data_IF_311376276050
#
_entry.id   IF_311376276050
#
_cell.length_a   1.000
_cell.length_b   1.000
_cell.length_c   1.000
_cell.angle_alpha   90.00
_cell.angle_beta   90.00
_cell.angle_gamma   90.00
#
_symmetry.space_group_name_H-M   'P 1'
#
loop_
_entity.id
_entity.type
_entity.pdbx_description
1 polymer ?
#
# COMPACT_ATOMS: atom_id res chain seq x y z
N UNK A 1 -5.83 42.15 36.02
CA UNK A 1 -5.83 42.43 34.25
C UNK A 1 -4.99 40.86 33.87
N UNK A 2 -5.74 39.98 33.50
CA UNK A 2 -4.73 38.81 32.41
C UNK A 2 -3.98 39.02 30.96
N UNK A 3 -3.17 38.85 31.04
CA UNK A 3 -2.49 39.24 29.22
C UNK A 3 -2.62 37.90 29.09
N UNK A 4 -3.41 38.01 27.51
CA UNK A 4 -3.65 36.64 26.67
C UNK A 4 -2.22 36.17 25.93
N UNK A 5 -2.27 35.10 25.92
CA UNK A 5 -1.65 34.13 25.13
C UNK A 5 -1.28 34.32 23.10
N UNK A 6 -0.78 34.40 23.05
CA UNK A 6 -1.05 34.48 21.72
C UNK A 6 -1.50 33.07 21.17
N UNK A 7 -2.71 33.50 20.68
CA UNK A 7 -3.21 31.91 19.59
C UNK A 7 -2.17 31.55 18.49
N UNK A 8 -1.43 30.37 18.59
CA UNK A 8 -0.66 30.30 17.02
C UNK A 8 -2.00 29.73 15.97
N UNK A 9 -1.97 30.26 15.58
CA UNK A 9 -2.99 29.56 14.04
C UNK A 9 -2.66 28.44 13.74
N UNK A 10 -3.58 27.62 13.40
CA UNK A 10 -3.52 26.46 12.68
C UNK A 10 -3.53 26.58 11.26
N UNK A 11 -2.67 26.80 10.95
CA UNK A 11 -2.31 26.19 9.45
C UNK A 11 -3.16 25.14 8.69
N UNK A 12 -4.34 25.02 9.04
CA UNK A 12 -4.79 24.22 7.83
C UNK A 12 -4.87 24.44 6.71
N UNK A 13 -3.35 23.51 6.04
CA UNK A 13 -3.68 23.39 4.60
C UNK A 13 -4.35 22.64 4.16
N UNK A 14 -5.17 22.76 3.24
CA UNK A 14 -6.39 22.34 3.03
C UNK A 14 -5.68 21.56 1.92
N UNK A 15 -4.89 20.26 2.12
CA UNK A 15 -5.15 18.93 1.42
C UNK A 15 -5.65 18.84 0.18
N UNK A 16 -5.69 18.91 -1.07
CA UNK A 16 -6.55 19.30 -2.02
C UNK A 16 -7.28 18.03 -2.20
N UNK A 17 -8.98 17.20 -1.96
CA UNK A 17 -9.42 16.22 -1.78
C UNK A 17 -8.97 15.18 -3.09
N UNK A 18 -8.08 14.58 -2.92
CA UNK A 18 -8.33 13.74 -3.90
C UNK A 18 -9.03 12.60 -3.73
N UNK A 19 -9.39 12.43 -5.20
CA UNK A 19 -10.40 11.38 -5.08
C UNK A 19 -10.09 9.94 -4.26
N UNK A 20 -10.69 9.49 -2.78
CA UNK A 20 -10.25 8.30 -2.61
C UNK A 20 -10.43 7.35 -3.78
N UNK A 21 -9.31 6.50 -3.75
CA UNK A 21 -9.96 5.57 -4.23
C UNK A 21 -10.83 4.62 -3.31
N UNK A 22 -12.39 4.61 -4.12
CA UNK A 22 -12.48 3.58 -3.43
C UNK A 22 -11.93 2.25 -4.30
N UNK A 23 -11.48 1.83 -3.54
CA UNK A 23 -10.81 0.23 -4.06
C UNK A 23 -11.22 0.06 -5.18
N UNK A 24 -10.75 0.39 -6.52
CA UNK A 24 -11.34 0.58 -7.93
C UNK A 24 -12.28 -0.43 -7.95
N UNK A 25 -13.52 0.05 -7.95
CA UNK A 25 -14.84 -1.08 -8.22
C UNK A 25 -15.29 -0.54 -9.48
N UNK A 26 -14.14 -1.40 -10.51
CA UNK A 26 -13.75 -1.63 -11.84
C UNK A 26 -12.97 -2.48 -12.54
N UNK A 27 -13.53 -3.38 -13.28
CA UNK A 27 -14.75 -3.23 -13.65
C UNK A 27 -14.66 -4.68 -14.51
N UNK A 28 -15.49 -5.86 -14.67
CA UNK A 28 -15.34 -6.84 -15.48
C UNK A 28 -14.59 -7.12 -16.54
N UNK A 29 -13.73 -7.56 -16.91
CA UNK A 29 -13.15 -7.64 -17.47
C UNK A 29 -13.74 -9.84 -17.82
N UNK A 30 -14.58 -9.59 -19.03
CA UNK A 30 -15.51 -10.68 -19.85
C UNK A 30 -13.98 -10.89 -20.85
N UNK A 31 -13.57 -11.97 -20.64
CA UNK A 31 -12.89 -12.54 -21.41
C UNK A 31 -14.00 -13.25 -22.77
N UNK A 32 -13.59 -12.67 -23.55
CA UNK A 32 -14.26 -12.97 -25.25
C UNK A 32 -13.43 -13.98 -25.42
N UNK A 33 -13.09 -15.17 -26.51
CA UNK A 33 -12.00 -15.68 -27.55
C UNK A 33 -11.97 -17.21 -27.02
N UNK A 34 -12.47 -18.08 -26.81
CA UNK A 34 -11.93 -19.66 -27.18
C UNK A 34 -10.48 -18.96 -29.18
N UNK A 35 -9.46 -19.92 -28.12
CA UNK A 35 -8.92 -20.04 -29.54
C UNK A 35 -8.95 -21.11 -30.18
N UNK A 36 -9.62 -21.43 -31.52
CA UNK A 36 -9.68 -22.53 -32.05
C UNK A 36 -7.98 -22.70 -32.73
N UNK A 37 -7.51 -23.79 -32.38
CA UNK A 37 -5.81 -24.08 -32.59
C UNK A 37 -6.50 -25.40 -34.01
N UNK A 38 -6.30 -24.90 -34.80
CA UNK A 38 -6.22 -25.88 -36.14
C UNK A 38 -4.80 -26.95 -36.23
N UNK A 39 -4.69 -27.83 -36.10
CA UNK A 39 -3.76 -28.66 -36.33
C UNK A 39 -3.02 -28.95 -37.70
N UNK A 40 -1.39 -28.20 -37.73
CA UNK A 40 -0.82 -29.10 -38.90
C UNK A 40 0.21 -29.02 -38.69
N UNK A 41 1.28 -29.69 -38.84
CA UNK A 41 2.58 -29.80 -38.72
C UNK A 41 3.61 -30.26 -37.72
N UNK A 42 4.47 -31.30 -38.17
CA UNK A 42 5.43 -31.98 -36.52
C UNK A 42 6.68 -31.40 -36.67
N UNK A 43 7.15 -31.19 -35.93
CA UNK A 43 8.64 -31.67 -35.05
C UNK A 43 9.76 -30.19 -34.16
N UNK A 44 10.19 -31.12 -33.71
CA UNK A 44 11.47 -30.51 -33.08
C UNK A 44 11.20 -30.02 -31.77
N UNK A 45 12.15 -30.21 -30.44
CA UNK A 45 12.84 -29.78 -29.57
C UNK A 45 12.14 -29.72 -28.10
N UNK A 46 12.73 -30.73 -27.31
CA UNK A 46 12.63 -30.57 -25.66
C UNK A 46 12.40 -29.60 -24.62
N UNK A 47 13.16 -28.44 -25.09
CA UNK A 47 13.49 -27.04 -24.52
C UNK A 47 12.28 -26.25 -24.73
N UNK A 48 11.22 -26.34 -25.80
CA UNK A 48 9.87 -25.86 -25.82
C UNK A 48 8.47 -25.76 -24.49
N UNK A 49 8.70 -27.33 -24.06
CA UNK A 49 7.99 -27.71 -22.95
C UNK A 49 7.95 -26.43 -21.81
N UNK A 50 9.55 -26.22 -21.32
CA UNK A 50 9.71 -25.76 -20.27
C UNK A 50 8.99 -23.89 -20.14
N UNK A 51 9.16 -23.55 -21.35
CA UNK A 51 9.25 -22.41 -21.87
C UNK A 51 7.18 -22.42 -21.74
N UNK A 52 6.39 -22.79 -22.29
CA UNK A 52 5.26 -22.92 -22.20
C UNK A 52 4.74 -23.36 -20.64
N UNK A 53 5.38 -24.19 -20.03
CA UNK A 53 4.95 -24.78 -18.62
C UNK A 53 4.84 -23.36 -17.67
N UNK A 54 6.30 -22.69 -17.65
CA UNK A 54 6.36 -21.29 -17.05
C UNK A 54 5.62 -20.26 -16.93
N UNK A 55 5.14 -19.88 -18.71
CA UNK A 55 4.44 -19.02 -18.88
C UNK A 55 2.72 -19.41 -18.31
N UNK A 56 2.52 -20.20 -18.11
CA UNK A 56 1.32 -21.43 -17.79
C UNK A 56 1.37 -21.17 -16.47
N UNK A 57 2.25 -21.34 -15.63
CA UNK A 57 2.51 -21.38 -14.16
C UNK A 57 2.21 -19.34 -13.88
N UNK A 58 3.14 -19.03 -14.22
CA UNK A 58 2.81 -17.60 -14.82
C UNK A 58 1.80 -16.82 -14.31
N UNK A 59 0.63 -16.98 -15.34
CA UNK A 59 -0.63 -16.75 -15.77
C UNK A 59 -1.58 -17.37 -14.88
N UNK A 60 -1.41 -18.64 -14.37
CA UNK A 60 -2.17 -19.28 -13.24
C UNK A 60 -2.09 -18.62 -11.84
N UNK A 61 -0.89 -18.29 -11.39
CA UNK A 61 -0.15 -17.56 -9.94
C UNK A 61 -1.13 -16.49 -10.24
N UNK A 62 -0.38 -15.42 -10.92
CA UNK A 62 -1.06 -14.31 -11.86
C UNK A 62 -2.86 -13.74 -11.15
N UNK A 63 -3.37 -15.01 -11.55
CA UNK A 63 -5.06 -15.12 -11.66
C UNK A 63 -4.99 -15.54 -10.51
N UNK A 64 -4.68 -16.75 -9.71
CA UNK A 64 -4.74 -17.07 -8.40
C UNK A 64 -4.74 -15.81 -7.21
N UNK A 65 -3.73 -15.17 -7.91
CA UNK A 65 -3.52 -13.56 -6.52
C UNK A 65 -4.56 -12.58 -7.02
N UNK A 66 -4.64 -12.74 -7.87
CA UNK A 66 -6.35 -11.13 -8.27
C UNK A 66 -7.40 -11.95 -7.62
N UNK A 67 -8.08 -13.09 -7.75
CA UNK A 67 -8.87 -13.83 -7.54
C UNK A 67 -9.01 -13.69 -5.73
N UNK A 68 -7.78 -14.09 -4.81
CA UNK A 68 -7.47 -14.20 -3.36
C UNK A 68 -7.50 -12.97 -3.16
N UNK A 69 -7.00 -11.52 -4.16
CA UNK A 69 -7.11 -10.44 -3.25
C UNK A 69 -8.81 -9.36 -3.15
N UNK A 70 -9.43 -9.49 -4.64
CA UNK A 70 -10.48 -9.69 -4.61
C UNK A 70 -10.92 -10.16 -3.33
N UNK A 71 -11.09 -11.54 -3.18
CA UNK A 71 -11.78 -11.74 -2.13
C UNK A 71 -11.34 -11.62 -0.35
N UNK A 72 -10.13 -10.77 -0.40
CA UNK A 72 -9.71 -10.28 1.06
C UNK A 72 -10.38 -8.81 0.77
N UNK A 73 -10.38 -8.39 -0.46
CA UNK A 73 -11.02 -6.78 -0.30
C UNK A 73 -12.64 -7.11 0.37
N UNK A 74 -13.07 -8.54 -0.50
CA UNK A 74 -14.78 -8.84 -0.29
C UNK A 74 -14.90 -9.47 1.14
N UNK A 75 -13.48 -9.54 1.86
CA UNK A 75 -13.65 -10.08 3.39
C UNK A 75 -13.77 -9.01 4.19
N UNK A 76 -14.14 -7.61 3.98
CA UNK A 76 -14.01 -6.46 4.79
C UNK A 76 -13.01 -6.15 5.51
N UNK A 77 -11.79 -6.67 4.98
CA UNK A 77 -10.39 -5.66 5.90
C UNK A 77 -10.34 -4.53 5.31
N UNK A 78 -10.57 -3.83 6.38
CA UNK A 78 -10.71 -2.17 5.81
C UNK A 78 -8.88 -1.66 5.84
N UNK A 79 -8.49 -1.87 4.91
CA UNK A 79 -6.57 -1.48 4.29
C UNK A 79 -6.63 0.01 4.10
N UNK A 80 -7.75 0.86 4.94
CA UNK A 80 -7.54 2.40 4.88
C UNK A 80 -6.58 2.49 5.86
N UNK A 81 -5.09 3.35 5.74
CA UNK A 81 -4.96 4.06 6.60
C UNK A 81 -5.68 5.62 7.41
N UNK A 82 -6.01 4.96 9.17
CA UNK A 82 -6.62 6.06 9.58
C UNK A 82 -6.00 7.39 9.26
N UNK A 83 -4.68 7.70 8.94
CA UNK A 83 -4.22 9.32 9.07
C UNK A 83 -4.31 9.76 7.94
N UNK A 84 -4.32 9.16 6.48
CA UNK A 84 -4.47 9.29 5.50
C UNK A 84 -5.68 9.53 4.83
N UNK A 85 -6.61 8.40 5.44
CA UNK A 85 -8.20 8.08 4.82
C UNK A 85 -7.91 7.20 3.48
N UNK A 86 -6.17 6.81 2.93
CA UNK A 86 -6.21 6.39 1.91
C UNK A 86 -5.84 5.11 2.04
N UNK A 87 -6.21 4.10 1.17
CA UNK A 87 -5.31 2.67 1.29
C UNK A 87 -3.87 2.98 1.80
N UNK A 88 -3.42 1.43 2.49
CA UNK A 88 -1.97 1.65 2.76
C UNK A 88 -1.50 1.54 2.05
N UNK A 89 0.01 2.48 2.13
CA UNK A 89 0.66 2.56 1.30
C UNK A 89 2.07 2.17 2.07
N UNK A 90 3.09 1.15 1.61
CA UNK A 90 4.45 0.94 2.44
C UNK A 90 3.71 0.48 3.60
N UNK A 91 2.48 -0.57 3.43
CA UNK A 91 1.90 -0.49 5.05
C UNK A 91 3.04 -1.20 5.99
N UNK A 92 3.29 -0.35 7.56
CA UNK A 92 3.75 -0.96 8.56
C UNK A 92 2.51 -1.29 9.58
N UNK A 93 2.58 -2.19 9.99
CA UNK A 93 1.95 -3.14 11.36
C UNK A 93 2.40 -2.46 12.37
N UNK A 94 2.21 -1.74 13.94
CA UNK A 94 2.27 -1.40 14.64
C UNK A 94 2.29 -2.67 15.54
N UNK A 95 3.39 -2.94 17.07
CA UNK A 95 2.75 -4.05 18.27
C UNK A 95 1.79 -4.27 18.73
N UNK A 96 1.05 -3.09 18.84
CA UNK A 96 -0.57 -3.21 19.21
C UNK A 96 -1.40 -3.79 17.67
N UNK A 97 -0.72 -4.18 16.98
CA UNK A 97 -1.43 -4.82 15.88
C UNK A 97 -2.36 -3.67 14.21
N UNK A 98 -2.08 -2.69 14.90
CA UNK A 98 -2.85 -1.52 13.67
C UNK A 98 -2.04 -0.75 12.59
N UNK A 99 -2.44 -0.93 11.44
CA UNK A 99 -1.95 -0.37 9.74
C UNK A 99 -2.02 0.37 9.97
N UNK A 100 -0.65 0.96 9.04
CA UNK A 100 -0.60 2.53 8.80
C UNK A 100 0.20 2.41 7.40
N UNK A 101 0.52 3.72 6.89
CA UNK A 101 1.09 3.87 5.96
C UNK A 101 2.82 4.21 6.49
N UNK A 102 3.83 3.71 5.98
CA UNK A 102 5.12 4.15 6.52
C UNK A 102 5.65 5.34 6.51
N UNK A 103 5.30 6.58 6.15
CA UNK A 103 5.13 7.52 5.95
C UNK A 103 4.64 7.99 7.17
N UNK A 104 3.01 7.93 7.75
CA UNK A 104 2.41 8.60 8.39
C UNK A 104 2.31 8.05 9.78
N UNK A 105 2.91 6.85 9.74
CA UNK A 105 3.50 6.32 11.07
C UNK A 105 4.78 6.34 11.98
N UNK A 106 5.51 7.38 10.53
CA UNK A 106 6.98 8.08 10.96
C UNK A 106 6.51 8.91 11.52
N UNK A 107 5.31 10.14 11.15
CA UNK A 107 4.75 11.42 11.27
C UNK A 107 4.21 11.11 12.90
N UNK A 108 3.58 10.20 13.24
CA UNK A 108 2.62 9.97 13.89
C UNK A 108 4.32 9.50 15.39
N UNK A 109 4.91 8.88 15.20
CA UNK A 109 6.06 9.01 16.26
C UNK A 109 6.81 9.97 16.71
N UNK A 110 6.43 11.19 15.42
CA UNK A 110 7.50 12.08 15.55
C UNK A 110 9.18 11.95 14.96
N UNK A 111 8.86 11.00 14.21
CA UNK A 111 10.60 10.64 14.07
C UNK A 111 10.61 10.69 11.90
N UNK A 112 11.98 11.02 11.50
CA UNK A 112 12.17 10.98 10.33
C UNK A 112 12.09 9.55 9.68
N UNK A 113 11.70 9.36 7.92
CA UNK A 113 12.14 7.91 7.14
C UNK A 113 13.03 7.94 7.52
N UNK A 114 14.26 9.03 7.86
CA UNK A 114 15.57 8.39 7.79
C UNK A 114 15.78 7.17 8.57
N UNK A 115 15.44 8.69 10.33
CA UNK A 115 15.96 7.53 11.50
C UNK A 115 14.85 6.57 12.03
N UNK A 116 13.80 6.37 11.22
CA UNK A 116 12.40 5.21 11.44
C UNK A 116 11.73 5.26 12.49
N UNK A 117 11.18 4.22 12.68
CA UNK A 117 10.42 4.01 13.60
C UNK A 117 11.08 3.60 15.10
N UNK A 118 11.89 2.76 14.74
CA UNK A 118 12.94 2.31 16.23
C UNK A 118 13.74 3.57 17.13
N UNK A 119 13.61 4.52 15.89
CA UNK A 119 14.01 5.84 16.31
C UNK A 119 13.35 6.27 17.58
N UNK A 120 11.46 6.25 17.72
CA UNK A 120 10.22 6.55 18.57
C UNK A 120 10.87 6.35 19.73
N UNK A 121 9.91 7.72 20.36
CA UNK A 121 10.07 7.46 21.66
C UNK A 121 9.32 6.62 22.50
N UNK A 122 10.01 5.86 23.51
CA UNK A 122 8.85 4.96 24.35
C UNK A 122 7.38 5.35 24.70
N UNK A 123 7.15 6.42 24.54
CA UNK A 123 6.13 7.34 25.40
C UNK A 123 4.81 7.49 24.07
N UNK A 124 5.56 7.18 22.91
CA UNK A 124 4.38 7.09 21.26
C UNK A 124 3.54 6.64 21.26
N UNK A 125 2.31 6.92 21.00
CA UNK A 125 1.12 6.24 21.12
C UNK A 125 0.75 5.80 19.65
N UNK A 126 -0.21 4.70 19.89
CA UNK A 126 -1.02 4.11 18.87
C UNK A 126 -1.41 5.84 18.32
N UNK A 127 -2.17 5.59 17.24
CA UNK A 127 -3.67 7.17 16.53
C UNK A 127 -4.79 6.82 16.93
N UNK A 128 -4.49 4.66 16.90
CA UNK A 128 -6.00 4.46 16.88
C UNK A 128 -6.41 3.83 18.34
N UNK A 129 -5.60 3.01 18.87
CA UNK A 129 -5.98 2.49 19.83
C UNK A 129 -5.20 3.17 21.55
N UNK A 130 -4.06 4.29 21.11
CA UNK A 130 -3.66 4.86 22.38
C UNK A 130 -3.05 3.87 23.01
N UNK A 131 -2.47 2.60 22.86
CA UNK A 131 -1.92 2.29 23.31
C UNK A 131 -0.32 2.59 23.34
N UNK A 132 0.93 3.23 24.48
CA UNK A 132 1.98 3.31 24.47
C UNK A 132 3.23 2.41 23.99
N UNK A 133 4.27 3.15 23.48
CA UNK A 133 5.53 1.92 22.97
C UNK A 133 5.71 1.08 21.89
N UNK A 134 4.06 1.87 20.89
CA UNK A 134 3.91 0.70 19.96
C UNK A 134 4.62 0.85 18.87
N UNK A 135 5.65 1.63 18.26
CA UNK A 135 6.36 1.99 17.35
C UNK A 135 7.77 1.35 17.37
N UNK A 136 7.91 0.90 18.16
CA UNK A 136 9.30 -0.31 18.75
C UNK A 136 8.52 -1.35 18.35
N UNK A 137 9.50 -2.32 17.43
CA UNK A 137 9.03 -3.72 16.70
C UNK A 137 8.36 -3.07 15.89
N UNK A 138 7.66 -1.92 15.33
CA UNK A 138 7.00 -2.24 13.95
C UNK A 138 7.82 -3.04 12.60
N UNK A 139 6.53 -3.62 12.16
CA UNK A 139 7.09 -4.98 10.87
C UNK A 139 6.80 -3.99 10.09
N UNK A 140 7.53 -4.04 8.49
CA UNK A 140 6.90 -3.49 6.89
C UNK A 140 5.84 -5.10 6.57
N UNK A 141 4.82 -4.85 6.15
CA UNK A 141 4.08 -5.97 5.64
C UNK A 141 4.43 -6.05 3.97
N UNK A 142 5.50 -6.45 3.58
CA UNK A 142 5.86 -6.27 2.45
C UNK A 142 5.25 -6.84 0.94
N UNK A 143 4.68 -8.66 1.37
CA UNK A 143 3.81 -8.90 0.45
C UNK A 143 2.52 -8.28 0.29
N UNK A 144 2.02 -7.45 1.48
CA UNK A 144 0.88 -7.31 1.39
C UNK A 144 0.74 -5.54 0.57
N UNK A 145 1.93 -5.29 0.61
CA UNK A 145 2.71 -3.95 -0.37
C UNK A 145 2.97 -4.34 -1.93
N UNK A 146 3.21 -5.60 -2.35
CA UNK A 146 2.97 -5.68 -3.12
C UNK A 146 1.67 -6.20 -3.96
N UNK A 147 1.03 -6.76 -2.97
CA UNK A 147 -0.24 -7.07 -3.67
C UNK A 147 -1.45 -5.83 -4.36
N UNK A 148 -1.09 -4.68 -3.02
CA UNK A 148 -1.86 -4.08 -3.49
C UNK A 148 -1.29 -3.27 -4.46
N UNK A 149 -0.04 -3.26 -4.94
CA UNK A 149 0.55 -2.53 -6.03
C UNK A 149 -0.27 -3.18 -7.37
N UNK A 150 0.00 -4.47 -7.28
CA UNK A 150 -0.79 -5.14 -8.33
C UNK A 150 -2.28 -5.09 -8.55
N UNK A 151 -3.27 -4.18 -7.59
CA UNK A 151 -4.33 -4.46 -8.01
C UNK A 151 -4.88 -3.07 -8.56
N UNK A 152 -4.08 -2.06 -8.34
CA UNK A 152 -4.36 -0.63 -8.83
C UNK A 152 -3.40 0.15 -9.57
N UNK A 153 -2.57 -0.40 -10.16
CA UNK A 153 -1.09 0.27 -11.08
C UNK A 153 -1.21 1.78 -11.10
N UNK A 154 -2.52 1.99 -11.70
CA UNK A 154 -2.42 3.66 -12.12
C UNK A 154 -2.37 4.55 -10.60
N UNK A 155 -3.15 4.23 -9.72
CA UNK A 155 -3.30 4.85 -8.58
C UNK A 155 -1.61 4.66 -7.68
N UNK A 156 -1.27 3.70 -7.96
CA UNK A 156 -0.08 3.17 -6.95
C UNK A 156 1.11 3.79 -7.10
N UNK A 157 1.40 4.37 -8.89
CA UNK A 157 2.52 4.80 -9.32
C UNK A 157 1.93 6.38 -9.15
N UNK A 158 1.14 6.87 -8.93
CA UNK A 158 0.53 7.97 -8.69
C UNK A 158 1.28 9.02 -7.26
N UNK A 159 0.56 7.48 -6.43
CA UNK A 159 0.82 7.57 -4.79
C UNK A 159 2.22 7.73 -4.39
N UNK A 160 2.96 6.78 -5.55
CA UNK A 160 4.56 6.36 -5.18
C UNK A 160 5.29 7.77 -5.53
N UNK A 161 4.90 7.99 -6.75
CA UNK A 161 5.40 9.85 -7.55
C UNK A 161 5.54 10.52 -6.37
N UNK A 162 4.19 10.73 -5.84
CA UNK A 162 3.70 11.81 -4.50
C UNK A 162 4.41 11.79 -3.32
N UNK A 163 4.55 10.54 -3.13
CA UNK A 163 5.64 10.70 -1.91
C UNK A 163 6.78 10.50 -2.11
N UNK A 164 7.67 10.07 -3.08
CA UNK A 164 9.13 10.42 -3.69
C UNK A 164 9.37 12.12 -3.40
N UNK A 165 8.48 12.65 -3.92
CA UNK A 165 8.64 14.22 -3.96
C UNK A 165 8.46 14.68 -2.74
N UNK A 166 7.96 13.69 -2.06
CA UNK A 166 7.81 14.31 -0.23
C UNK A 166 8.72 14.27 0.71
N UNK A 167 9.31 12.81 0.34
CA UNK A 167 10.76 12.38 0.88
C UNK A 167 11.95 12.70 0.47
N UNK A 168 11.99 13.45 -0.73
CA UNK A 168 13.13 14.28 -1.15
C UNK A 168 12.93 15.89 -0.71
N UNK A 169 11.78 16.35 -0.14
CA UNK A 169 11.66 17.71 0.19
C UNK A 169 11.98 17.21 1.71
N UNK A 170 11.91 16.79 2.51
CA UNK A 170 11.69 16.59 3.58
C UNK A 170 13.74 16.40 4.20
N UNK A 171 14.38 15.74 3.03
CA UNK A 171 15.51 15.69 3.46
C UNK A 171 16.18 16.70 2.98
N UNK A 172 16.02 17.77 2.53
CA UNK A 172 16.00 18.91 1.49
C UNK A 172 15.99 20.20 3.18
N UNK A 173 15.56 19.71 4.34
CA UNK A 173 15.15 20.28 5.50
C UNK A 173 16.16 20.03 7.01
#
# INVERSE_FOLDING_TARGET
MPESLPRFMTLSKDRPSSPRPKVCLLKFFRVPGSVSLSTQGIARSSQRRHRHLKAATSYLMTAITCEIFESIIKLDIDLTCSICLETVFDPVSLTCGHIFCYMCACSAASVTIIDGLKAAEAKGKCPLCREVGVFDGAVHLDELNILLSQSCHEYWEQRHQRERVERIQQAKQ
#
